data_IF_525551418794
#
_entry.id   IF_525551418794
#
_cell.length_a   1.000
_cell.length_b   1.000
_cell.length_c   1.000
_cell.angle_alpha   90.00
_cell.angle_beta   90.00
_cell.angle_gamma   90.00
#
_symmetry.space_group_name_H-M   'P 1'
#
loop_
_entity.id
_entity.type
_entity.pdbx_description
1 polymer ?
#
# COMPACT_ATOMS: atom_id res chain seq x y z
N UNK A 1 -54.78 6.33 32.15
CA UNK A 1 -55.64 5.55 32.41
C UNK A 1 -54.43 4.22 32.93
N UNK A 2 -54.48 4.27 33.98
CA UNK A 2 -53.59 3.22 35.10
C UNK A 2 -53.85 1.67 34.84
N UNK A 3 -52.45 0.93 34.84
CA UNK A 3 -52.36 -0.01 35.94
C UNK A 3 -51.24 -0.73 36.31
N UNK A 4 -50.79 -0.32 37.69
CA UNK A 4 -49.62 -0.89 38.42
C UNK A 4 -50.07 -2.37 38.99
N UNK A 5 -49.06 -3.30 38.87
CA UNK A 5 -49.09 -4.73 39.78
C UNK A 5 -47.34 -4.74 39.93
N UNK A 6 -46.99 -4.64 41.19
CA UNK A 6 -46.68 -4.61 42.43
C UNK A 6 -45.80 -6.20 42.57
N UNK A 7 -44.84 -6.37 43.38
CA UNK A 7 -43.99 -7.19 43.73
C UNK A 7 -44.71 -8.40 44.45
N UNK A 8 -44.04 -9.52 44.93
CA UNK A 8 -44.11 -10.52 46.15
C UNK A 8 -42.67 -11.13 45.94
N UNK A 9 -42.53 -10.76 47.36
CA UNK A 9 -40.78 -11.48 48.06
C UNK A 9 -41.20 -12.17 48.96
N UNK A 10 -40.64 -14.18 48.59
CA UNK A 10 -41.06 -14.71 49.28
C UNK A 10 -39.43 -15.34 50.21
N UNK A 11 -39.06 -15.09 51.10
CA UNK A 11 -38.28 -15.55 51.67
C UNK A 11 -38.78 -16.75 52.45
N UNK A 12 -38.04 -18.18 52.06
CA UNK A 12 -37.92 -19.11 52.96
C UNK A 12 -36.59 -19.64 53.39
N UNK A 13 -36.70 -19.50 55.15
CA UNK A 13 -35.21 -19.78 55.85
C UNK A 13 -36.22 -21.26 56.34
N UNK A 14 -35.10 -22.07 56.15
CA UNK A 14 -34.99 -23.60 56.80
C UNK A 14 -33.96 -23.97 57.29
N UNK A 15 -33.83 -23.54 58.81
CA UNK A 15 -32.75 -24.57 59.36
C UNK A 15 -32.67 -25.50 59.61
N UNK A 16 -32.22 -26.81 59.05
CA UNK A 16 -31.87 -27.56 60.04
C UNK A 16 -30.47 -28.34 59.66
N UNK A 17 -30.19 -27.97 61.31
CA UNK A 17 -29.10 -29.38 62.58
C UNK A 17 -29.36 -30.28 61.83
N UNK A 18 -28.62 -31.34 61.90
CA UNK A 18 -27.84 -32.39 61.84
C UNK A 18 -26.70 -32.59 61.90
N UNK A 19 -26.92 -33.85 63.46
CA UNK A 19 -25.78 -34.00 64.22
C UNK A 19 -24.42 -35.05 63.20
N UNK A 20 -22.92 -34.86 63.56
CA UNK A 20 -22.07 -35.92 62.87
C UNK A 20 -22.13 -37.38 63.65
N UNK A 21 -21.85 -37.95 62.73
CA UNK A 21 -21.79 -39.42 63.52
C UNK A 21 -19.99 -39.38 62.20
N UNK A 22 -19.17 -39.14 63.13
CA UNK A 22 -17.88 -39.48 62.47
C UNK A 22 -17.88 -40.90 61.38
N UNK A 23 -17.62 -41.38 60.60
CA UNK A 23 -17.05 -42.67 59.59
C UNK A 23 -15.63 -42.02 58.63
N UNK A 24 -14.84 -42.63 59.79
CA UNK A 24 -13.21 -42.96 59.26
C UNK A 24 -13.25 -43.31 57.79
N UNK A 25 -12.99 -42.85 56.64
CA UNK A 25 -13.40 -43.78 55.29
C UNK A 25 -11.82 -43.73 55.29
N UNK A 26 -11.18 -45.11 55.44
CA UNK A 26 -9.85 -44.90 54.79
C UNK A 26 -9.63 -44.76 53.48
N UNK A 27 -8.24 -43.82 53.30
CA UNK A 27 -8.49 -43.24 51.95
C UNK A 27 -7.87 -44.12 51.07
N UNK A 28 -8.50 -44.83 49.57
CA UNK A 28 -7.80 -45.20 48.75
C UNK A 28 -7.10 -44.58 47.85
N UNK A 29 -5.50 -45.00 48.29
CA UNK A 29 -4.59 -44.17 47.17
C UNK A 29 -4.78 -44.17 46.06
N UNK A 30 -5.50 -43.86 45.33
CA UNK A 30 -5.43 -43.64 43.33
C UNK A 30 -4.47 -43.59 43.36
N UNK A 31 -3.69 -44.47 42.67
CA UNK A 31 -2.52 -44.28 42.52
C UNK A 31 -2.31 -43.71 40.68
N UNK A 32 -3.07 -43.14 40.27
CA UNK A 32 -3.14 -41.76 39.14
C UNK A 32 -3.36 -40.76 39.38
N UNK A 33 -3.24 -39.71 40.52
CA UNK A 33 -3.53 -38.58 40.27
C UNK A 33 -1.67 -37.72 40.10
N UNK A 34 -2.29 -37.29 38.92
CA UNK A 34 -0.91 -36.25 38.12
C UNK A 34 -0.69 -35.22 39.40
N UNK A 35 0.88 -35.26 39.93
CA UNK A 35 0.84 -33.99 40.61
C UNK A 35 0.38 -32.68 40.20
N UNK A 36 0.09 -32.11 41.23
CA UNK A 36 -0.43 -30.79 41.65
C UNK A 36 0.04 -29.71 41.60
N UNK A 37 0.82 -28.89 40.88
CA UNK A 37 2.02 -27.57 41.35
C UNK A 37 0.53 -27.04 41.27
N UNK A 38 1.20 -25.70 42.52
CA UNK A 38 0.35 -24.74 42.76
C UNK A 38 1.48 -23.70 42.34
N UNK A 39 1.33 -22.87 41.18
CA UNK A 39 1.96 -21.71 41.30
C UNK A 39 2.13 -20.34 42.45
N UNK A 40 1.43 -20.64 43.25
CA UNK A 40 1.01 -19.87 44.37
C UNK A 40 2.11 -20.36 45.46
N UNK A 41 2.20 -21.89 45.48
CA UNK A 41 3.37 -22.35 46.72
C UNK A 41 4.97 -21.94 46.61
N UNK A 42 5.72 -22.22 48.12
CA UNK A 42 6.63 -22.07 48.01
C UNK A 42 7.32 -22.54 46.79
N UNK A 43 8.59 -21.78 45.81
CA UNK A 43 9.01 -22.28 45.06
C UNK A 43 10.15 -23.97 45.54
N UNK A 44 10.37 -24.97 45.13
CA UNK A 44 11.28 -26.06 45.23
C UNK A 44 12.08 -26.29 44.66
N UNK A 45 13.13 -26.83 44.44
CA UNK A 45 14.11 -27.55 43.81
C UNK A 45 14.01 -28.78 43.34
N UNK A 46 13.97 -29.06 42.03
CA UNK A 46 14.00 -30.57 41.63
C UNK A 46 14.79 -30.85 40.33
N UNK A 47 15.57 -31.92 40.74
CA UNK A 47 16.39 -32.60 39.71
C UNK A 47 15.68 -33.39 38.67
N UNK A 48 15.78 -33.01 37.30
CA UNK A 48 15.27 -33.27 36.20
C UNK A 48 15.24 -34.71 35.92
N UNK A 49 14.60 -35.87 36.21
CA UNK A 49 15.06 -37.00 35.89
C UNK A 49 14.74 -37.68 34.67
N UNK A 50 13.69 -36.97 33.87
CA UNK A 50 13.61 -37.19 32.29
C UNK A 50 12.72 -36.16 31.74
N UNK A 51 12.71 -36.24 30.41
CA UNK A 51 11.95 -34.99 29.39
C UNK A 51 11.49 -36.03 28.33
N UNK A 52 10.17 -36.06 28.37
CA UNK A 52 9.09 -36.47 27.43
C UNK A 52 8.44 -35.39 26.67
N UNK A 53 8.89 -35.79 25.43
CA UNK A 53 8.31 -34.52 23.97
C UNK A 53 7.00 -35.49 23.36
N UNK A 54 6.07 -34.54 23.01
CA UNK A 54 4.95 -35.50 22.34
C UNK A 54 4.22 -34.08 21.76
N UNK A 55 3.19 -34.64 20.84
CA UNK A 55 2.45 -33.65 19.95
C UNK A 55 3.02 -32.96 18.36
N UNK A 56 4.46 -33.62 18.15
CA UNK A 56 5.13 -33.48 17.20
C UNK A 56 5.55 -34.58 16.70
N UNK A 57 5.89 -34.97 15.17
CA UNK A 57 6.11 -35.70 14.47
C UNK A 57 7.59 -35.63 13.82
N UNK A 58 7.39 -34.68 13.33
CA UNK A 58 8.76 -34.20 12.37
C UNK A 58 9.90 -33.73 12.95
N UNK A 59 9.90 -33.89 13.85
CA UNK A 59 11.60 -33.61 14.71
C UNK A 59 11.69 -34.56 15.43
N UNK A 60 12.97 -34.80 15.63
CA UNK A 60 13.77 -35.88 17.05
C UNK A 60 13.85 -35.17 18.18
N UNK A 61 13.09 -35.43 19.47
CA UNK A 61 12.80 -35.34 20.65
C UNK A 61 14.04 -34.60 21.22
N UNK A 62 15.14 -35.21 20.84
CA UNK A 62 16.32 -34.59 21.51
C UNK A 62 16.68 -32.93 20.95
N UNK A 63 16.49 -32.78 19.62
CA UNK A 63 16.13 -31.36 18.77
C UNK A 63 15.37 -30.82 19.67
N UNK A 64 14.21 -31.14 20.04
CA UNK A 64 13.04 -30.14 20.63
C UNK A 64 13.41 -29.99 21.93
N UNK A 65 13.70 -31.05 22.95
CA UNK A 65 14.40 -30.87 24.09
C UNK A 65 15.47 -30.08 24.11
N UNK A 66 16.48 -29.04 23.25
CA UNK A 66 17.66 -29.02 23.01
C UNK A 66 17.01 -27.50 23.21
N UNK A 67 15.85 -26.87 22.46
CA UNK A 67 15.65 -25.81 21.86
C UNK A 67 14.73 -25.21 23.33
N UNK A 68 14.50 -26.00 24.73
CA UNK A 68 13.73 -26.07 25.31
C UNK A 68 15.33 -25.28 26.44
N UNK A 69 16.01 -25.86 26.45
CA UNK A 69 17.42 -25.23 26.78
C UNK A 69 16.81 -26.36 28.47
N UNK A 70 16.69 -27.14 28.31
CA UNK A 70 16.43 -28.11 29.67
C UNK A 70 17.27 -29.05 29.28
N UNK A 71 18.00 -30.00 30.44
CA UNK A 71 18.40 -31.15 30.48
C UNK A 71 18.27 -32.05 31.24
N UNK A 72 18.36 -33.13 31.18
CA UNK A 72 18.24 -34.46 32.26
C UNK A 72 19.46 -34.22 33.19
N UNK A 73 19.54 -34.40 34.40
CA UNK A 73 20.04 -33.87 35.48
C UNK A 73 20.37 -32.37 36.23
N UNK A 74 19.68 -32.02 35.32
CA UNK A 74 19.40 -30.33 35.29
C UNK A 74 18.74 -29.81 37.03
N UNK A 75 19.50 -29.07 38.05
CA UNK A 75 18.01 -28.69 39.03
C UNK A 75 17.63 -27.30 38.05
N UNK A 76 16.03 -27.79 38.73
CA UNK A 76 14.80 -26.17 38.82
C UNK A 76 14.41 -26.49 39.45
N UNK A 77 13.91 -24.91 39.97
CA UNK A 77 13.17 -24.26 40.85
C UNK A 77 11.90 -24.39 40.42
N UNK A 78 10.53 -24.91 40.93
CA UNK A 78 9.20 -25.32 40.51
C UNK A 78 8.37 -24.65 41.27
N UNK A 79 7.78 -23.29 41.12
CA UNK A 79 7.94 -22.40 39.98
C UNK A 79 8.70 -21.94 40.08
N UNK A 80 9.28 -21.62 38.92
CA UNK A 80 10.21 -20.82 38.48
C UNK A 80 10.72 -20.18 36.98
N UNK A 81 11.64 -19.78 37.01
CA UNK A 81 11.77 -19.21 35.33
C UNK A 81 12.76 -20.07 34.76
N UNK A 82 13.28 -21.31 34.83
CA UNK A 82 13.50 -22.40 33.71
C UNK A 82 12.55 -22.57 33.23
N UNK A 83 11.75 -23.25 33.75
CA UNK A 83 10.41 -23.79 33.03
C UNK A 83 9.67 -22.66 32.03
N UNK A 84 9.55 -21.01 32.67
CA UNK A 84 8.96 -19.78 31.80
C UNK A 84 9.82 -19.59 31.30
N UNK A 85 11.48 -19.88 31.22
CA UNK A 85 12.26 -19.46 30.16
C UNK A 85 11.87 -20.78 28.74
N UNK A 86 12.19 -21.82 28.91
CA UNK A 86 12.04 -23.26 28.15
C UNK A 86 10.46 -22.95 27.61
N UNK A 87 9.56 -22.19 27.78
CA UNK A 87 8.28 -22.03 27.33
C UNK A 87 8.54 -20.78 26.48
N UNK A 88 8.99 -19.28 26.79
CA UNK A 88 9.40 -18.24 26.08
C UNK A 88 10.68 -18.80 24.85
N UNK A 89 11.42 -19.52 25.25
CA UNK A 89 12.19 -20.31 23.94
C UNK A 89 11.20 -20.73 22.89
N UNK A 90 10.60 -21.62 22.93
CA UNK A 90 9.88 -22.10 21.87
C UNK A 90 8.91 -20.88 21.63
N UNK A 91 8.26 -20.38 22.29
CA UNK A 91 7.07 -19.05 21.46
C UNK A 91 8.38 -18.36 20.30
N UNK A 92 10.03 -18.16 21.51
CA UNK A 92 10.32 -16.76 20.21
C UNK A 92 11.04 -18.04 18.58
N UNK A 93 10.73 -19.24 18.35
CA UNK A 93 10.84 -20.09 17.34
C UNK A 93 9.81 -19.83 16.03
N UNK A 94 8.56 -19.42 17.27
CA UNK A 94 7.63 -19.00 15.93
C UNK A 94 6.67 -20.43 15.42
N UNK A 95 7.42 -21.75 15.35
CA UNK A 95 7.07 -23.44 15.23
C UNK A 95 5.64 -23.88 15.75
N UNK A 96 5.07 -23.30 17.29
CA UNK A 96 4.35 -23.83 17.60
C UNK A 96 2.98 -22.91 17.82
N UNK A 97 1.75 -23.86 18.11
CA UNK A 97 0.53 -22.84 18.13
C UNK A 97 0.46 -22.81 19.13
N UNK A 98 0.75 -24.02 20.65
CA UNK A 98 0.56 -24.17 21.18
C UNK A 98 2.12 -25.06 22.37
N UNK A 99 2.40 -24.81 23.46
CA UNK A 99 3.29 -25.28 24.48
C UNK A 99 3.26 -25.35 25.87
N UNK A 100 2.91 -26.42 26.51
CA UNK A 100 2.63 -27.29 27.51
C UNK A 100 3.55 -27.62 28.12
N UNK A 101 4.23 -27.51 29.15
CA UNK A 101 5.27 -28.28 30.43
C UNK A 101 4.56 -28.56 31.79
N UNK A 102 4.40 -30.41 31.88
CA UNK A 102 3.71 -30.39 32.64
C UNK A 102 4.57 -31.50 33.50
N UNK A 103 4.29 -31.72 35.09
CA UNK A 103 5.23 -32.66 35.87
C UNK A 103 4.43 -34.09 35.59
N UNK A 104 4.81 -34.83 34.80
CA UNK A 104 4.25 -36.53 34.65
C UNK A 104 4.42 -37.07 35.61
N UNK A 105 5.65 -37.24 36.99
CA UNK A 105 5.69 -37.31 37.86
C UNK A 105 6.63 -36.62 38.75
N UNK A 106 6.39 -36.64 40.06
CA UNK A 106 7.49 -36.24 41.30
C UNK A 106 7.75 -37.34 42.53
N UNK A 107 8.57 -37.36 42.52
CA UNK A 107 9.69 -38.15 43.77
C UNK A 107 10.42 -37.50 44.33
N UNK A 108 10.67 -37.74 45.57
CA UNK A 108 11.61 -36.59 46.37
C UNK A 108 11.65 -35.37 46.00
N UNK A 109 12.88 -35.65 45.12
CA UNK A 109 13.64 -34.14 44.67
C UNK A 109 13.66 -34.37 43.17
N UNK A 110 12.91 -35.57 42.67
CA UNK A 110 13.08 -35.85 41.11
C UNK A 110 12.05 -35.51 40.58
N UNK A 111 11.70 -34.74 39.36
CA UNK A 111 10.57 -34.41 38.75
C UNK A 111 11.01 -35.01 37.50
N UNK A 112 9.87 -35.48 36.67
CA UNK A 112 10.00 -36.05 35.17
C UNK A 112 8.75 -35.10 34.28
N UNK A 113 9.13 -34.30 33.58
CA UNK A 113 8.39 -33.39 33.08
C UNK A 113 8.15 -33.98 31.51
N UNK A 114 6.93 -33.56 31.16
CA UNK A 114 6.61 -33.75 29.92
C UNK A 114 5.92 -32.45 28.82
N UNK A 115 6.61 -32.29 27.89
CA UNK A 115 6.42 -31.43 27.02
C UNK A 115 6.20 -31.06 25.63
N UNK A 116 4.39 -30.94 25.89
CA UNK A 116 3.61 -31.37 24.67
C UNK A 116 3.38 -29.95 23.93
N UNK A 117 3.56 -29.84 22.67
CA UNK A 117 3.95 -28.58 22.04
C UNK A 117 3.12 -29.21 20.76
N UNK A 118 2.26 -28.30 20.23
CA UNK A 118 1.50 -28.18 19.20
C UNK A 118 1.95 -27.55 17.95
N UNK A 119 2.32 -27.91 16.73
CA UNK A 119 3.15 -27.36 15.67
C UNK A 119 1.89 -26.50 14.85
N UNK A 120 2.10 -25.44 14.44
CA UNK A 120 1.73 -24.47 13.71
C UNK A 120 1.51 -24.78 12.13
N UNK A 121 0.42 -24.95 11.14
CA UNK A 121 0.09 -25.31 10.30
C UNK A 121 0.85 -25.33 9.53
N UNK A 122 0.61 -25.03 8.46
CA UNK A 122 0.98 -24.87 6.81
C UNK A 122 0.08 -24.80 5.83
N UNK A 123 0.17 -24.15 5.00
CA UNK A 123 -0.61 -23.41 3.95
C UNK A 123 -0.25 -24.19 2.98
N UNK A 124 -1.17 -25.48 2.53
CA UNK A 124 -1.48 -26.59 1.26
C UNK A 124 -1.89 -25.83 0.62
N UNK A 125 -2.67 -24.50 0.35
CA UNK A 125 -3.47 -23.69 -0.86
C UNK A 125 -4.34 -22.75 -0.26
N UNK A 126 -3.90 -21.86 -1.27
CA UNK A 126 -5.13 -20.47 -0.88
C UNK A 126 -6.07 -20.55 -1.87
N UNK A 127 -7.32 -20.21 -1.33
CA UNK A 127 -8.68 -20.08 -2.77
C UNK A 127 -9.18 -18.45 -2.32
N UNK A 128 -9.54 -17.99 -3.52
CA UNK A 128 -10.14 -16.99 -3.29
C UNK A 128 -11.45 -16.73 -3.99
N UNK A 129 -12.27 -16.43 -3.00
CA UNK A 129 -13.70 -16.40 -3.71
C UNK A 129 -14.12 -14.58 -4.30
N UNK A 130 -15.28 -14.51 -4.65
CA UNK A 130 -15.60 -13.10 -4.72
C UNK A 130 -14.99 -12.05 -5.88
N UNK A 131 -13.99 -12.57 -6.49
CA UNK A 131 -12.59 -11.57 -6.58
C UNK A 131 -13.36 -12.12 -8.40
N UNK A 132 -12.49 -11.53 -9.20
CA UNK A 132 -12.24 -11.67 -10.65
C UNK A 132 -10.78 -12.37 -10.82
N UNK A 133 -10.35 -12.43 -12.04
CA UNK A 133 -8.64 -13.25 -12.45
C UNK A 133 -8.18 -12.49 -12.26
N UNK A 134 -8.17 -10.88 -12.32
CA UNK A 134 -6.57 -10.31 -12.32
C UNK A 134 -6.45 -9.87 -10.63
N UNK A 135 -7.61 -9.40 -10.40
CA UNK A 135 -7.73 -8.99 -8.79
C UNK A 135 -7.24 -10.15 -7.53
N UNK A 136 -7.69 -11.46 -8.70
CA UNK A 136 -6.89 -12.51 -7.38
C UNK A 136 -5.19 -12.52 -7.63
N UNK A 137 -4.43 -12.22 -9.00
CA UNK A 137 -3.41 -12.03 -9.33
C UNK A 137 -2.61 -11.02 -8.49
N UNK A 138 -3.12 -9.76 -8.19
CA UNK A 138 -3.05 -8.32 -7.92
C UNK A 138 -2.90 -9.00 -6.40
N UNK A 139 -4.10 -9.38 -5.66
CA UNK A 139 -3.62 -10.46 -4.27
C UNK A 139 -2.99 -11.23 -3.64
N UNK A 140 -2.47 -11.98 -4.45
CA UNK A 140 -1.83 -13.35 -4.54
C UNK A 140 -0.02 -12.35 -4.26
N UNK A 141 0.37 -11.41 -5.14
CA UNK A 141 1.46 -10.47 -5.23
C UNK A 141 1.72 -9.96 -3.57
N UNK A 142 0.44 -9.18 -3.43
CA UNK A 142 0.10 -7.98 -2.46
C UNK A 142 0.55 -9.07 -1.04
N UNK A 143 -0.07 -10.37 -0.68
CA UNK A 143 -0.33 -10.50 0.21
C UNK A 143 1.10 -11.89 0.86
N UNK A 144 1.39 -12.29 -0.07
CA UNK A 144 2.45 -12.88 -0.15
C UNK A 144 1.78 -14.76 0.85
N UNK A 145 0.84 -14.99 0.73
CA UNK A 145 0.48 -16.47 1.65
C UNK A 145 0.99 -17.31 0.25
N UNK A 146 1.90 -17.71 0.57
CA UNK A 146 2.05 -19.34 -0.45
C UNK A 146 2.27 -20.42 0.10
N UNK A 147 1.89 -21.38 -0.89
CA UNK A 147 1.89 -23.05 0.00
C UNK A 147 3.54 -23.03 0.78
N UNK A 148 3.31 -23.70 1.52
CA UNK A 148 4.11 -24.26 2.50
C UNK A 148 4.19 -23.18 3.92
N UNK A 149 3.96 -22.03 3.62
CA UNK A 149 3.94 -21.02 4.71
C UNK A 149 3.30 -21.64 6.06
N UNK A 150 4.07 -21.08 6.93
CA UNK A 150 3.10 -20.86 8.33
C UNK A 150 1.77 -20.02 8.39
N UNK A 151 0.61 -20.33 9.09
CA UNK A 151 -0.08 -19.30 8.86
C UNK A 151 -0.43 -19.15 10.61
N UNK A 152 0.02 -17.94 10.80
CA UNK A 152 -0.67 -16.90 12.11
C UNK A 152 -1.20 -16.28 12.20
N UNK A 153 -2.38 -15.81 13.19
CA UNK A 153 -3.25 -14.99 13.60
C UNK A 153 -2.79 -13.79 12.93
N UNK A 154 -1.85 -13.17 13.18
CA UNK A 154 -1.38 -11.82 13.01
C UNK A 154 -0.97 -11.97 11.27
N UNK A 155 -0.53 -13.25 10.64
CA UNK A 155 -0.83 -13.19 9.03
C UNK A 155 -2.25 -12.99 8.12
N UNK A 156 -3.10 -13.70 9.38
CA UNK A 156 -4.95 -13.64 9.02
C UNK A 156 -4.69 -12.00 8.99
N UNK A 157 -5.14 -11.17 10.55
CA UNK A 157 -5.30 -9.90 10.62
C UNK A 157 -4.50 -8.95 9.53
N UNK A 158 -3.34 -9.04 9.32
CA UNK A 158 -2.43 -8.71 8.04
C UNK A 158 -3.09 -9.01 6.62
N UNK A 159 -3.54 -9.92 6.26
CA UNK A 159 -4.20 -10.17 5.25
C UNK A 159 -5.34 -9.58 4.64
N UNK A 160 -6.26 -9.52 6.10
CA UNK A 160 -7.72 -9.16 6.08
C UNK A 160 -7.35 -7.44 5.67
N UNK A 161 -6.32 -6.96 6.33
CA UNK A 161 -6.34 -5.33 6.39
C UNK A 161 -5.84 -5.02 4.84
N UNK A 162 -4.94 -6.06 4.64
CA UNK A 162 -4.60 -5.40 2.82
C UNK A 162 -5.37 -5.69 2.16
N UNK A 163 -6.09 -6.51 2.45
CA UNK A 163 -7.74 -6.72 0.94
C UNK A 163 -8.49 -5.71 1.16
N UNK A 164 -9.19 -5.59 2.58
CA UNK A 164 -10.40 -4.36 2.77
C UNK A 164 -9.28 -3.03 2.18
N UNK A 165 -8.16 -2.55 2.52
CA UNK A 165 -7.15 -1.65 1.88
C UNK A 165 -7.27 -2.07 0.14
N UNK A 166 -7.16 -2.96 -0.27
CA UNK A 166 -7.27 -2.74 -1.80
C UNK A 166 -8.16 -2.53 -2.48
N UNK A 167 -9.57 -2.71 -2.15
CA UNK A 167 -10.78 -2.73 -2.40
C UNK A 167 -11.68 -1.22 -1.89
N UNK A 168 -10.84 -0.89 -0.66
CA UNK A 168 -11.06 0.23 -0.41
C UNK A 168 -10.43 1.21 -1.51
N UNK A 169 -9.53 1.51 -2.11
CA UNK A 169 -8.63 2.30 -3.19
C UNK A 169 -9.90 2.08 -3.88
N UNK A 170 -10.37 0.86 -4.53
CA UNK A 170 -11.01 0.57 -5.74
C UNK A 170 -12.28 1.20 -5.61
N UNK A 171 -12.97 1.65 -4.43
CA UNK A 171 -13.95 2.03 -4.12
C UNK A 171 -15.22 1.65 -3.75
N UNK A 172 -14.50 -0.03 -3.22
CA UNK A 172 -15.55 -0.62 -2.53
C UNK A 172 -15.31 -0.68 -0.80
N UNK A 173 -15.68 0.42 -0.42
CA UNK A 173 -15.58 0.75 1.45
C UNK A 173 -16.17 0.12 2.03
N UNK A 174 -17.06 -0.87 1.96
CA UNK A 174 -17.94 -1.50 2.91
C UNK A 174 -17.44 -3.03 2.31
N UNK A 175 -16.39 -3.29 1.67
CA UNK A 175 -15.58 -4.36 1.63
C UNK A 175 -16.05 -5.97 3.09
N UNK A 176 -16.23 -6.67 2.59
CA UNK A 176 -16.29 -7.77 3.88
C UNK A 176 -15.34 -8.98 3.35
N UNK A 177 -14.23 -9.38 4.31
CA UNK A 177 -13.07 -10.52 4.58
C UNK A 177 -13.31 -11.17 5.60
N UNK A 178 -13.83 -12.22 4.99
CA UNK A 178 -13.83 -13.71 5.80
C UNK A 178 -12.66 -14.75 5.39
N UNK A 179 -11.69 -14.90 5.99
CA UNK A 179 -10.79 -16.06 5.87
C UNK A 179 -10.81 -17.24 7.13
N UNK A 180 -11.24 -18.33 6.31
CA UNK A 180 -11.34 -19.54 7.23
C UNK A 180 -10.26 -20.45 6.75
N UNK A 181 -9.58 -21.10 7.78
CA UNK A 181 -9.06 -22.18 7.88
C UNK A 181 -9.57 -23.67 7.60
N UNK A 182 -9.00 -24.55 7.00
CA UNK A 182 -9.70 -25.89 6.82
C UNK A 182 -8.52 -26.87 6.53
N UNK A 183 -8.68 -28.09 7.58
CA UNK A 183 -7.53 -28.78 7.38
C UNK A 183 -7.61 -29.63 6.10
N UNK A 184 -6.84 -29.64 5.91
CA UNK A 184 -6.45 -30.74 4.60
C UNK A 184 -6.46 -32.10 4.63
N UNK A 185 -7.12 -32.76 4.07
CA UNK A 185 -7.19 -34.30 4.69
C UNK A 185 -6.57 -35.12 3.66
N UNK A 186 -5.72 -34.11 2.74
CA UNK A 186 -4.65 -35.32 1.79
C UNK A 186 -3.39 -34.74 2.58
N UNK A 187 -2.85 -33.91 3.89
CA UNK A 187 -1.67 -33.32 4.40
C UNK A 187 -1.90 -33.17 5.64
N UNK A 188 -0.97 -34.04 6.46
CA UNK A 188 -0.45 -33.92 7.82
C UNK A 188 -0.14 -32.32 8.23
N UNK A 189 -0.61 -31.73 9.13
CA UNK A 189 -0.61 -30.92 9.63
C UNK A 189 -0.55 -29.25 8.98
N UNK A 190 -1.27 -29.33 7.48
CA UNK A 190 -1.58 -28.16 6.78
C UNK A 190 -3.10 -27.91 5.89
N UNK A 191 -2.71 -26.24 5.92
CA UNK A 191 -4.71 -26.20 6.04
C UNK A 191 -4.62 -25.58 4.94
N UNK A 192 -6.31 -25.57 4.07
CA UNK A 192 -6.39 -24.38 2.92
C UNK A 192 -6.91 -23.48 3.35
N UNK A 193 -6.39 -22.26 3.00
CA UNK A 193 -7.26 -20.94 3.65
C UNK A 193 -8.13 -20.40 2.41
N UNK A 194 -9.21 -20.44 2.87
CA UNK A 194 -10.39 -19.89 2.11
C UNK A 194 -10.30 -18.60 2.65
N UNK A 195 -10.11 -17.61 1.29
CA UNK A 195 -10.33 -16.24 1.47
C UNK A 195 -11.81 -15.69 0.65
N UNK A 196 -12.92 -15.81 1.77
CA UNK A 196 -14.05 -15.12 0.91
C UNK A 196 -14.21 -13.67 1.01
N UNK A 197 -14.37 -12.83 -0.21
CA UNK A 197 -14.18 -11.45 -0.50
C UNK A 197 -16.10 -10.92 -0.54
N UNK A 198 -16.87 -10.20 0.08
CA UNK A 198 -17.95 -9.71 -0.59
C UNK A 198 -17.20 -8.30 -0.46
N UNK A 199 -17.44 -8.05 -2.09
CA UNK A 199 -17.24 -6.35 -2.20
C UNK A 199 -18.28 -5.32 -1.82
N UNK A 200 -19.32 -5.71 -1.91
CA UNK A 200 -20.72 -5.30 -1.83
C UNK A 200 -20.57 -4.02 -3.24
N UNK A 201 -21.28 -2.94 -3.17
CA UNK A 201 -21.46 -1.97 -4.10
C UNK A 201 -20.56 -1.02 -3.71
N UNK A 202 -20.23 -0.30 -4.93
CA UNK A 202 -19.31 0.77 -5.08
C UNK A 202 -20.00 1.84 -4.14
N UNK A 203 -19.11 2.90 -3.25
CA UNK A 203 -20.27 4.06 -2.75
C UNK A 203 -20.16 5.11 -3.74
N UNK A 204 -21.33 5.71 -3.59
CA UNK A 204 -21.17 6.95 -4.62
C UNK A 204 -21.16 8.40 -3.73
N UNK A 205 -21.03 9.36 -4.44
CA UNK A 205 -20.94 10.75 -3.54
C UNK A 205 -22.24 11.03 -3.91
N UNK A 206 -22.57 11.31 -2.42
CA UNK A 206 -23.84 12.29 -2.31
C UNK A 206 -23.81 13.56 -2.23
N UNK A 207 -22.78 14.84 -1.99
CA UNK A 207 -22.43 15.49 -1.95
C UNK A 207 -21.05 16.20 -1.90
N UNK A 208 -21.09 17.36 -2.72
CA UNK A 208 -19.53 17.75 -2.38
C UNK A 208 -19.73 18.89 -1.92
N UNK A 209 -19.26 19.69 -0.67
CA UNK A 209 -19.32 20.75 -0.43
C UNK A 209 -18.00 21.61 -0.18
N UNK A 210 -17.86 22.64 -0.99
CA UNK A 210 -16.88 23.73 -1.19
C UNK A 210 -16.88 24.58 -0.20
N UNK A 211 -16.05 25.32 0.72
CA UNK A 211 -15.83 26.74 1.39
C UNK A 211 -14.85 27.20 1.08
N UNK A 212 -14.76 28.35 1.30
CA UNK A 212 -13.40 29.40 1.52
C UNK A 212 -13.11 29.74 0.14
N UNK A 213 -13.87 29.23 -1.27
CA UNK A 213 -13.70 29.66 -2.04
C UNK A 213 -14.29 30.81 -2.91
N UNK A 214 -14.16 32.09 -2.59
CA UNK A 214 -14.47 33.78 -2.86
C UNK A 214 -14.25 34.15 -4.21
N UNK A 215 -13.37 33.54 -4.69
CA UNK A 215 -13.02 33.77 -6.35
C UNK A 215 -13.40 33.03 -7.40
N UNK A 216 -13.90 31.98 -6.91
CA UNK A 216 -14.11 30.92 -7.88
C UNK A 216 -15.72 30.27 -7.43
N UNK A 217 -16.38 30.10 -8.15
CA UNK A 217 -17.82 29.36 -7.73
C UNK A 217 -17.89 27.96 -7.62
N UNK A 218 -18.25 27.56 -6.54
CA UNK A 218 -18.14 26.07 -6.24
C UNK A 218 -18.92 25.05 -7.29
N UNK A 219 -19.51 25.60 -8.23
CA UNK A 219 -20.22 24.88 -9.34
C UNK A 219 -19.10 24.86 -10.10
N UNK A 220 -18.22 25.74 -10.67
CA UNK A 220 -17.37 25.79 -11.44
C UNK A 220 -16.41 25.04 -11.02
N UNK A 221 -16.00 24.87 -9.84
CA UNK A 221 -14.93 23.78 -9.32
C UNK A 221 -15.17 22.36 -9.34
N UNK A 222 -16.59 21.70 -8.93
CA UNK A 222 -17.14 20.91 -9.10
C UNK A 222 -17.12 19.99 -10.76
N UNK A 223 -17.02 21.13 -11.59
CA UNK A 223 -16.81 21.10 -12.92
C UNK A 223 -16.07 20.56 -13.06
N UNK A 224 -14.65 20.95 -12.81
CA UNK A 224 -13.29 20.82 -13.07
C UNK A 224 -12.93 18.95 -12.13
N UNK A 225 -13.25 18.50 -11.21
CA UNK A 225 -13.89 17.83 -10.74
C UNK A 225 -14.01 16.68 -11.91
N UNK A 226 -13.25 15.89 -12.52
CA UNK A 226 -13.64 15.16 -13.93
C UNK A 226 -14.18 13.53 -13.12
N UNK A 227 -14.00 12.60 -11.92
CA UNK A 227 -13.72 11.78 -11.70
C UNK A 227 -14.84 11.73 -10.05
N UNK A 228 -14.61 12.42 -9.60
CA UNK A 228 -14.97 12.33 -8.42
C UNK A 228 -16.69 13.71 -8.75
N UNK A 229 -18.11 12.97 -9.03
CA UNK A 229 -19.12 13.60 -9.04
C UNK A 229 -20.59 13.44 -8.13
N UNK A 230 -21.31 14.20 -7.56
CA UNK A 230 -22.20 14.16 -6.92
C UNK A 230 -23.34 13.12 -7.55
N UNK A 231 -24.07 12.08 -6.99
CA UNK A 231 -25.33 11.34 -7.63
C UNK A 231 -26.52 12.38 -7.56
N UNK A 232 -27.34 12.50 -8.42
CA UNK A 232 -28.48 13.30 -8.74
C UNK A 232 -28.73 14.20 -9.57
N UNK A 233 -27.73 14.99 -9.64
CA UNK A 233 -27.79 15.75 -10.56
C UNK A 233 -27.79 15.88 -11.99
N UNK A 234 -28.62 16.34 -13.08
CA UNK A 234 -28.56 16.26 -14.37
C UNK A 234 -27.55 16.97 -15.18
N UNK A 235 -26.46 17.69 -14.51
CA UNK A 235 -25.35 17.49 -15.04
C UNK A 235 -23.85 16.57 -15.15
N UNK A 236 -24.42 15.70 -14.44
CA UNK A 236 -23.79 13.92 -14.05
C UNK A 236 -24.26 13.50 -15.21
N UNK A 237 -25.43 13.57 -15.53
CA UNK A 237 -25.98 12.20 -16.10
C UNK A 237 -24.71 11.04 -16.31
N UNK A 238 -24.01 11.44 -17.58
CA UNK A 238 -22.87 10.76 -18.34
C UNK A 238 -21.25 10.51 -17.66
N UNK A 239 -21.85 11.36 -16.25
CA UNK A 239 -20.38 11.03 -15.10
C UNK A 239 -19.93 9.68 -14.65
N UNK A 240 -18.88 9.30 -13.73
CA UNK A 240 -18.86 8.48 -12.76
C UNK A 240 -19.44 9.18 -11.66
N UNK A 241 -20.20 8.52 -10.96
CA UNK A 241 -20.44 8.84 -9.67
C UNK A 241 -19.99 8.09 -8.10
N UNK A 242 -19.21 7.00 -8.92
CA UNK A 242 -18.52 5.76 -7.68
C UNK A 242 -17.72 6.99 -6.90
N UNK A 243 -17.37 6.96 -5.65
CA UNK A 243 -16.13 7.49 -5.33
C UNK A 243 -15.13 6.19 -4.80
N UNK A 244 -13.93 7.12 -5.48
CA UNK A 244 -12.97 6.41 -5.52
C UNK A 244 -11.70 7.04 -4.95
N UNK A 245 -11.18 7.09 -4.05
CA UNK A 245 -9.84 7.57 -2.91
C UNK A 245 -8.45 8.08 -4.06
N UNK A 246 -8.25 7.35 -4.78
CA UNK A 246 -7.18 7.89 -5.89
C UNK A 246 -7.90 9.15 -6.93
N UNK A 247 -9.13 8.58 -7.48
CA UNK A 247 -9.80 9.77 -8.25
C UNK A 247 -10.08 10.69 -7.80
N UNK A 248 -10.36 10.90 -5.98
CA UNK A 248 -10.57 12.24 -5.66
C UNK A 248 -9.25 12.88 -5.17
N UNK A 249 -7.93 12.10 -5.13
CA UNK A 249 -7.02 12.64 -4.86
C UNK A 249 -6.56 13.59 -6.20
N UNK A 250 -6.28 13.04 -7.44
CA UNK A 250 -6.34 13.36 -8.76
C UNK A 250 -7.29 15.11 -8.68
N UNK A 251 -8.36 14.47 -8.67
CA UNK A 251 -9.52 15.56 -8.86
C UNK A 251 -9.60 16.90 -7.62
N UNK A 252 -8.72 16.50 -6.73
CA UNK A 252 -8.52 17.74 -5.79
C UNK A 252 -6.88 18.83 -6.66
N UNK A 253 -5.82 17.59 -7.00
CA UNK A 253 -5.38 18.34 -7.67
C UNK A 253 -5.61 19.68 -8.93
N UNK A 254 -6.83 19.24 -9.44
CA UNK A 254 -7.27 19.61 -10.66
C UNK A 254 -8.10 21.32 -9.90
N UNK A 255 -8.51 20.78 -8.87
CA UNK A 255 -8.92 22.26 -8.13
C UNK A 255 -7.56 22.87 -8.35
N UNK A 256 -6.79 22.67 -7.31
CA UNK A 256 -5.75 23.52 -7.24
C UNK A 256 -5.28 24.33 -8.60
N UNK A 257 -4.70 22.93 -9.68
CA UNK A 257 -4.28 23.45 -11.05
C UNK A 257 -5.08 24.43 -11.49
N UNK A 258 -6.85 25.02 -11.49
CA UNK A 258 -7.47 25.81 -11.73
C UNK A 258 -7.38 27.30 -11.08
N UNK A 259 -6.84 27.09 -9.88
CA UNK A 259 -6.55 28.05 -9.00
C UNK A 259 -4.99 28.70 -9.46
N UNK A 260 -4.12 28.34 -9.71
CA UNK A 260 -2.86 28.60 -10.42
C UNK A 260 -2.71 28.55 -11.60
N UNK A 261 -4.14 28.22 -12.41
CA UNK A 261 -4.46 28.54 -13.69
C UNK A 261 -5.11 29.89 -13.53
N UNK A 262 -5.44 30.58 -12.71
CA UNK A 262 -6.03 32.33 -12.52
C UNK A 262 -5.07 32.67 -11.91
N UNK A 263 -4.19 32.83 -11.17
CA UNK A 263 -2.95 33.26 -10.64
C UNK A 263 -2.85 33.33 -9.13
N UNK A 264 -3.97 32.57 -8.34
CA UNK A 264 -3.58 31.81 -7.17
C UNK A 264 -2.45 30.89 -6.70
N UNK A 265 -1.63 31.04 -7.12
CA UNK A 265 -0.65 30.88 -6.64
C UNK A 265 -0.04 30.21 -5.78
N UNK A 266 -0.87 30.62 -4.50
CA UNK A 266 -0.50 29.90 -2.79
C UNK A 266 -1.99 29.24 -2.20
N UNK A 267 -3.12 29.16 -3.55
CA UNK A 267 -4.11 27.88 -2.97
C UNK A 267 -3.80 27.14 -2.78
N UNK A 268 -4.54 26.24 -1.75
CA UNK A 268 -4.09 25.17 -1.12
C UNK A 268 -5.44 24.39 -0.29
N UNK A 269 -5.84 23.24 -0.35
CA UNK A 269 -6.92 22.52 0.41
C UNK A 269 -6.17 22.49 1.92
N UNK A 270 -7.18 23.06 2.80
CA UNK A 270 -6.61 23.31 3.91
C UNK A 270 -7.04 22.35 4.66
N UNK A 271 -8.20 21.40 4.56
CA UNK A 271 -9.00 20.37 5.25
C UNK A 271 -9.76 20.04 4.14
N UNK A 272 -9.84 18.75 3.78
CA UNK A 272 -10.71 18.10 3.74
C UNK A 272 -11.28 16.67 4.83
N UNK A 273 -12.55 16.24 4.32
CA UNK A 273 -13.07 14.91 4.80
C UNK A 273 -14.10 14.40 4.06
N UNK A 274 -14.05 13.19 4.44
CA UNK A 274 -15.00 12.49 3.43
C UNK A 274 -15.77 11.81 5.06
N UNK A 275 -17.38 12.15 4.90
CA UNK A 275 -18.37 11.17 5.76
C UNK A 275 -19.21 10.32 5.46
N UNK A 276 -19.51 9.52 6.06
CA UNK A 276 -20.49 8.76 5.12
C UNK A 276 -22.09 8.97 5.36
N UNK A 277 -22.81 9.10 4.86
CA UNK A 277 -24.29 9.57 4.79
C UNK A 277 -25.28 8.84 4.53
N UNK A 278 -25.68 7.81 4.25
CA UNK A 278 -25.82 6.55 4.32
C UNK A 278 -25.13 5.37 4.02
N UNK A 279 -25.34 3.96 3.90
CA UNK A 279 -24.70 2.73 3.51
C UNK A 279 -23.88 2.58 2.20
N UNK A 280 -24.26 3.74 1.31
CA UNK A 280 -24.18 3.53 -0.05
C UNK A 280 -23.79 5.24 -0.70
N UNK A 281 -23.80 6.26 0.30
CA UNK A 281 -23.21 7.37 -0.06
C UNK A 281 -22.10 8.10 0.95
N UNK A 282 -21.31 8.72 0.46
CA UNK A 282 -20.86 9.23 1.11
C UNK A 282 -20.82 11.34 1.22
N UNK A 283 -20.39 11.98 2.07
CA UNK A 283 -20.19 13.46 1.57
C UNK A 283 -19.07 13.63 1.66
N UNK A 284 -18.64 14.63 0.82
CA UNK A 284 -17.44 15.34 0.49
C UNK A 284 -16.79 16.51 1.10
N UNK A 285 -16.43 17.14 1.88
CA UNK A 285 -16.37 18.42 2.12
C UNK A 285 -14.65 18.98 2.13
N UNK A 286 -14.46 19.74 1.33
CA UNK A 286 -13.06 20.66 1.30
C UNK A 286 -13.24 22.04 1.55
N UNK A 287 -12.47 22.25 2.20
CA UNK A 287 -11.97 23.71 2.79
C UNK A 287 -10.71 23.74 2.48
N UNK A 288 -10.87 25.45 1.39
CA UNK A 288 -9.77 25.56 0.46
C UNK A 288 -9.66 27.31 0.82
N UNK A 289 -8.03 27.52 1.11
CA UNK A 289 -7.56 28.85 0.98
C UNK A 289 -7.35 29.12 -0.35
N UNK A 290 -7.68 30.20 -0.70
CA UNK A 290 -7.57 30.86 -2.05
C UNK A 290 -5.90 31.06 -2.07
N UNK A 291 -5.65 31.89 -1.04
CA UNK A 291 -4.52 32.67 -1.29
C UNK A 291 -5.00 34.01 -2.41
N UNK A 292 -3.92 35.23 -2.20
CA UNK A 292 -4.12 36.13 -2.73
C UNK A 292 -3.69 35.82 -4.50
N UNK A 293 -4.04 36.50 -5.11
CA UNK A 293 -4.09 36.72 -6.73
C UNK A 293 -2.81 37.43 -7.33
N UNK A 294 -1.61 36.60 -7.88
CA UNK A 294 -0.15 37.52 -8.49
C UNK A 294 -0.31 37.61 -9.88
N UNK A 295 0.31 38.53 -9.95
CA UNK A 295 0.69 38.92 -11.42
C UNK A 295 1.83 38.97 -11.83
N UNK A 296 2.42 38.46 -13.34
CA UNK A 296 3.33 38.84 -13.68
C UNK A 296 4.35 40.47 -13.54
N UNK A 297 5.32 40.90 -12.79
CA UNK A 297 6.18 41.96 -12.57
C UNK A 297 7.10 42.11 -13.57
N UNK A 298 7.98 40.95 -14.00
CA UNK A 298 9.51 40.98 -15.14
C UNK A 298 9.54 39.52 -14.89
N UNK A 299 9.97 39.20 -16.24
CA UNK A 299 10.67 37.92 -16.96
C UNK A 299 11.96 38.47 -17.37
N UNK A 300 13.27 37.66 -16.75
CA UNK A 300 14.70 37.59 -16.98
C UNK A 300 14.91 36.46 -17.02
N UNK A 301 15.74 36.41 -18.54
CA UNK A 301 16.61 35.05 -18.95
C UNK A 301 18.12 35.09 -18.06
N UNK A 302 18.53 34.03 -17.82
CA UNK A 302 19.83 33.71 -17.54
C UNK A 302 20.09 32.51 -18.20
N UNK A 303 21.26 32.42 -18.81
CA UNK A 303 22.21 31.31 -19.28
C UNK A 303 21.92 31.09 -20.77
N UNK A 304 20.69 31.40 -21.38
CA UNK A 304 20.47 32.03 -22.72
C UNK A 304 21.52 32.40 -23.56
N UNK A 305 22.15 31.58 -24.02
CA UNK A 305 23.48 31.47 -24.92
C UNK A 305 23.26 31.67 -26.54
N UNK A 306 22.67 30.00 -26.92
CA UNK A 306 21.81 30.35 -27.84
C UNK A 306 20.77 30.42 -28.63
N UNK A 307 19.75 31.30 -28.19
CA UNK A 307 18.98 31.78 -28.20
C UNK A 307 18.09 33.11 -27.75
N UNK A 308 18.18 34.05 -28.32
CA UNK A 308 17.99 35.30 -27.55
C UNK A 308 16.55 35.54 -27.20
N UNK A 309 16.63 36.27 -25.56
CA UNK A 309 15.68 36.57 -24.67
C UNK A 309 14.29 36.94 -25.78
N UNK A 310 14.30 37.48 -26.79
CA UNK A 310 13.10 37.87 -27.22
C UNK A 310 12.35 36.73 -27.91
N UNK A 311 13.44 35.45 -28.70
CA UNK A 311 12.77 34.73 -28.80
C UNK A 311 12.24 33.66 -28.05
N UNK A 312 12.68 33.51 -26.97
CA UNK A 312 12.05 32.65 -25.56
C UNK A 312 11.01 33.24 -25.05
N UNK A 313 10.72 34.53 -25.23
CA UNK A 313 10.03 35.42 -24.52
C UNK A 313 8.65 35.17 -25.42
N UNK A 314 9.25 35.26 -26.55
CA UNK A 314 7.74 34.53 -27.90
C UNK A 314 7.04 33.60 -27.48
N UNK A 315 8.19 32.10 -27.24
CA UNK A 315 7.58 31.37 -26.83
C UNK A 315 6.79 31.02 -25.45
N UNK A 316 6.95 32.13 -24.36
CA UNK A 316 6.66 31.62 -23.26
C UNK A 316 5.41 32.39 -23.11
N UNK A 317 5.29 32.98 -23.96
CA UNK A 317 3.79 33.71 -24.23
C UNK A 317 2.90 34.35 -23.24
N UNK A 318 4.47 34.68 -21.91
CA UNK A 318 3.73 35.33 -20.88
C UNK A 318 4.29 36.52 -20.80
N UNK A 319 3.76 37.76 -20.38
CA UNK A 319 4.25 39.14 -20.52
C UNK A 319 3.75 39.77 -19.08
N UNK A 320 4.82 41.25 -19.20
CA UNK A 320 4.34 42.09 -17.66
C UNK A 320 3.29 42.53 -17.99
N UNK A 321 2.42 42.29 -16.41
CA UNK A 321 1.05 42.64 -16.28
C UNK A 321 -0.26 41.59 -16.22
N UNK A 322 0.65 40.18 -16.72
CA UNK A 322 0.05 39.31 -17.25
C UNK A 322 -0.52 38.63 -15.80
N UNK A 323 -1.73 37.80 -15.74
CA UNK A 323 -1.68 36.90 -14.50
C UNK A 323 -0.99 36.32 -14.17
N UNK A 324 -0.52 35.38 -13.62
CA UNK A 324 0.71 34.64 -13.24
C UNK A 324 -0.11 33.52 -13.11
N UNK A 325 -0.01 32.36 -14.28
CA UNK A 325 -0.72 31.59 -14.56
C UNK A 325 0.79 30.70 -14.49
N UNK A 326 0.56 29.90 -13.49
CA UNK A 326 1.47 28.65 -13.30
C UNK A 326 1.68 27.33 -14.27
N UNK A 327 -0.02 26.74 -14.74
CA UNK A 327 0.15 26.12 -15.39
C UNK A 327 0.49 26.51 -17.06
N UNK A 328 0.16 27.70 -17.67
CA UNK A 328 0.40 28.26 -18.75
C UNK A 328 2.31 28.32 -18.67
N UNK A 329 3.07 28.56 -17.77
CA UNK A 329 4.72 28.72 -17.84
C UNK A 329 4.94 27.01 -17.94
N UNK A 330 4.20 25.69 -17.02
CA UNK A 330 4.75 24.57 -17.04
C UNK A 330 4.34 24.20 -18.72
N UNK A 331 3.40 24.60 -19.64
CA UNK A 331 3.06 24.02 -20.81
C UNK A 331 4.09 24.94 -21.73
N UNK A 332 3.98 26.11 -21.69
CA UNK A 332 5.39 27.05 -22.61
C UNK A 332 6.82 26.15 -21.99
N UNK A 333 6.70 25.70 -21.29
CA UNK A 333 8.22 25.00 -20.87
C UNK A 333 8.59 23.74 -21.45
N UNK A 334 7.48 23.18 -21.42
CA UNK A 334 7.69 21.62 -21.55
C UNK A 334 6.76 21.01 -22.06
N UNK A 335 5.58 21.32 -21.98
CA UNK A 335 4.84 20.35 -22.49
C UNK A 335 3.97 20.53 -23.86
N UNK A 336 4.16 21.93 -24.33
CA UNK A 336 3.29 21.98 -25.17
C UNK A 336 4.27 21.65 -26.75
N UNK A 337 3.68 21.54 -27.78
CA UNK A 337 4.68 21.03 -28.86
C UNK A 337 5.50 21.86 -29.38
N UNK A 338 5.02 23.13 -29.24
CA UNK A 338 6.29 24.15 -29.28
C UNK A 338 6.60 25.27 -27.87
N UNK A 339 7.48 23.95 -27.03
CA UNK A 339 7.36 23.94 -26.10
C UNK A 339 9.32 24.86 -26.38
N UNK A 340 9.51 25.83 -25.12
CA UNK A 340 10.79 26.24 -25.20
C UNK A 340 11.48 24.77 -25.22
N UNK A 341 11.47 23.85 -24.36
CA UNK A 341 12.46 22.74 -23.97
C UNK A 341 12.32 21.85 -25.17
N UNK A 342 11.75 22.06 -26.28
CA UNK A 342 11.29 21.34 -27.31
C UNK A 342 12.36 21.98 -28.82
N UNK A 343 12.26 23.43 -28.75
CA UNK A 343 13.60 24.48 -29.32
C UNK A 343 15.14 23.59 -29.06
N UNK A 344 15.64 23.55 -27.85
CA UNK A 344 16.55 22.42 -27.04
C UNK A 344 16.40 21.34 -27.64
N UNK A 345 15.77 20.74 -27.07
CA UNK A 345 15.60 18.84 -27.25
C UNK A 345 15.86 18.59 -29.05
N UNK A 346 15.26 19.57 -29.97
CA UNK A 346 15.31 18.87 -31.54
C UNK A 346 16.56 19.46 -31.91
N UNK A 347 17.47 20.18 -31.12
CA UNK A 347 18.81 20.71 -31.65
C UNK A 347 19.91 19.63 -30.88
N UNK A 348 19.41 19.17 -30.43
CA UNK A 348 20.59 17.90 -29.99
C UNK A 348 20.64 18.38 -28.41
N UNK A 349 20.33 19.11 -27.42
CA UNK A 349 20.71 20.19 -26.22
C UNK A 349 20.00 18.89 -25.21
N UNK A 350 20.13 17.31 -25.17
CA UNK A 350 19.69 16.57 -24.34
C UNK A 350 20.06 17.22 -23.18
N UNK A 351 21.32 17.73 -22.53
CA UNK A 351 20.94 18.24 -21.32
C UNK A 351 20.99 19.06 -20.90
N UNK A 352 19.97 19.97 -21.70
CA UNK A 352 18.63 21.30 -21.11
C UNK A 352 18.23 20.91 -19.93
N UNK A 353 18.51 22.49 -18.89
CA UNK A 353 17.62 22.46 -18.18
C UNK A 353 17.32 23.93 -18.24
N UNK A 354 15.94 24.25 -18.16
CA UNK A 354 15.13 25.39 -17.32
C UNK A 354 14.36 25.37 -16.10
N UNK A 355 14.92 26.27 -15.36
CA UNK A 355 14.13 26.27 -13.92
C UNK A 355 13.66 28.01 -13.70
N UNK A 356 12.34 27.48 -13.54
CA UNK A 356 11.71 29.24 -13.55
C UNK A 356 11.81 29.69 -11.85
N UNK A 357 12.73 30.28 -11.71
CA UNK A 357 13.11 31.12 -10.23
C UNK A 357 11.98 31.73 -9.64
N UNK A 358 11.15 32.11 -8.68
CA UNK A 358 10.94 33.40 -7.96
C UNK A 358 11.91 34.56 -7.75
N UNK A 359 12.45 35.21 -8.21
CA UNK A 359 13.25 35.87 -7.16
C UNK A 359 13.19 37.31 -6.65
N UNK A 360 11.53 37.27 -6.82
CA UNK A 360 11.33 38.65 -5.77
C UNK A 360 9.36 38.58 -5.78
N UNK A 361 9.06 39.07 -4.84
CA UNK A 361 7.72 39.41 -4.73
C UNK A 361 7.43 40.58 -4.17
N UNK A 362 6.84 41.32 -4.24
CA UNK A 362 6.70 42.90 -4.19
C UNK A 362 4.58 42.41 -4.13
N UNK A 363 4.15 42.59 -3.22
CA UNK A 363 2.57 42.84 -3.21
C UNK A 363 2.27 41.66 -3.37
N UNK A 364 1.15 41.50 -4.97
CA UNK A 364 0.84 40.82 -5.33
C UNK A 364 1.43 40.89 -6.74
N UNK A 365 2.83 41.02 -6.84
CA UNK A 365 3.65 41.19 -8.30
C UNK A 365 4.97 40.40 -7.92
N UNK A 366 4.90 39.10 -9.18
CA UNK A 366 6.12 38.46 -9.36
C UNK A 366 7.20 39.08 -10.08
N UNK A 367 8.73 38.63 -9.85
CA UNK A 367 9.19 38.92 -10.43
C UNK A 367 9.83 37.47 -10.74
N UNK A 368 10.21 36.83 -12.58
CA UNK A 368 10.72 35.32 -12.61
C UNK A 368 11.56 35.81 -13.23
N UNK A 369 12.94 34.58 -12.87
CA UNK A 369 13.85 34.76 -13.57
C UNK A 369 14.22 33.22 -13.89
N UNK A 370 14.58 33.44 -15.70
CA UNK A 370 14.17 31.78 -16.28
C UNK A 370 16.42 31.51 -15.95
N UNK A 371 16.01 30.56 -15.37
CA UNK A 371 17.59 30.05 -15.54
C UNK A 371 17.77 28.81 -16.46
N UNK A 372 18.28 29.36 -17.42
CA UNK A 372 18.49 27.61 -18.17
C UNK A 372 20.00 27.38 -18.54
N UNK A 373 20.36 26.12 -18.54
CA UNK A 373 21.61 25.62 -18.18
C UNK A 373 21.53 24.57 -19.72
N UNK A 374 21.97 25.03 -20.94
CA UNK A 374 22.05 24.98 -22.21
C UNK A 374 22.79 23.23 -21.86
N UNK A 375 23.44 23.14 -21.44
CA UNK A 375 24.89 21.93 -21.74
C UNK A 375 24.84 21.78 -22.95
N UNK A 376 25.66 20.55 -23.31
CA UNK A 376 26.43 20.27 -24.61
C UNK A 376 25.17 19.37 -25.63
N UNK A 377 25.46 19.44 -26.67
CA UNK A 377 24.69 18.35 -27.66
C UNK A 377 25.10 17.23 -27.61
N UNK A 378 23.76 16.74 -27.55
CA UNK A 378 24.43 14.83 -27.25
C UNK A 378 23.98 14.30 -28.91
N UNK A 379 25.10 13.47 -29.08
CA UNK A 379 24.83 11.98 -30.36
C UNK A 379 24.82 10.98 -29.89
N UNK A 380 23.62 10.78 -31.33
CA UNK A 380 23.07 9.09 -30.86
C UNK A 380 24.15 8.64 -30.69
N UNK A 381 24.52 7.30 -30.04
CA UNK A 381 25.61 6.61 -29.76
C UNK A 381 25.13 5.32 -30.47
N UNK A 382 24.43 4.55 -30.24
CA UNK A 382 23.50 3.34 -30.08
C UNK A 382 22.46 3.12 -30.27
N UNK A 383 21.80 2.39 -30.90
CA UNK A 383 20.01 2.07 -30.67
C UNK A 383 19.77 0.69 -30.56
N UNK A 384 19.55 0.12 -29.64
CA UNK A 384 18.94 -0.84 -29.11
C UNK A 384 17.67 -1.20 -29.55
N UNK A 385 17.47 -2.60 -29.99
CA UNK A 385 15.76 -3.13 -30.26
C UNK A 385 16.20 -3.89 -29.96
N UNK A 386 14.51 -4.43 -28.52
CA UNK A 386 14.48 -5.71 -28.34
C UNK A 386 13.03 -5.89 -28.38
N UNK A 387 12.53 -7.43 -27.68
CA UNK A 387 11.15 -8.19 -28.21
C UNK A 387 10.71 -7.59 -29.16
N UNK A 388 11.84 -8.17 -30.12
CA UNK A 388 11.11 -8.37 -32.04
C UNK A 388 11.27 -9.49 -31.87
N UNK A 389 10.57 -10.76 -31.63
CA UNK A 389 10.59 -11.85 -31.84
C UNK A 389 10.04 -12.80 -33.07
N UNK A 390 9.22 -11.65 -33.52
CA UNK A 390 8.32 -12.29 -34.62
C UNK A 390 8.97 -11.40 -35.89
N UNK A 391 9.65 -10.19 -35.62
CA UNK A 391 10.41 -9.91 -36.79
C UNK A 391 11.65 -9.46 -36.73
N UNK A 392 12.45 -9.48 -37.97
CA UNK A 392 13.56 -9.06 -38.12
C UNK A 392 13.90 -7.84 -37.35
N UNK A 393 14.91 -7.53 -37.52
CA UNK A 393 15.05 -6.43 -36.18
C UNK A 393 15.59 -4.76 -37.65
N UNK A 394 16.34 -5.45 -38.94
CA UNK A 394 16.28 -4.27 -39.77
C UNK A 394 14.96 -4.02 -40.55
N UNK A 395 13.70 -4.70 -40.38
CA UNK A 395 12.37 -4.60 -40.39
C UNK A 395 12.43 -3.43 -39.75
N UNK A 396 12.34 -3.45 -38.43
CA UNK A 396 12.42 -2.62 -37.27
C UNK A 396 13.07 -0.70 -37.65
N UNK A 397 14.29 -1.82 -38.03
CA UNK A 397 15.39 -0.28 -37.71
C UNK A 397 15.19 0.84 -39.02
N UNK A 398 14.49 0.46 -39.93
CA UNK A 398 14.47 0.98 -41.03
C UNK A 398 13.27 1.82 -41.29
N UNK A 399 12.51 1.83 -40.60
CA UNK A 399 10.89 2.43 -39.99
C UNK A 399 11.61 3.81 -39.05
N UNK A 400 12.67 4.18 -38.21
CA UNK A 400 13.46 5.02 -37.21
C UNK A 400 14.25 5.54 -38.23
N UNK A 401 13.74 6.75 -37.84
CA UNK A 401 14.29 8.58 -38.35
C UNK A 401 15.46 8.99 -37.68
N UNK A 402 15.87 8.07 -36.72
CA UNK A 402 17.05 8.65 -36.02
C UNK A 402 18.26 7.23 -36.70
N UNK A 403 19.06 7.68 -36.62
CA UNK A 403 20.54 6.81 -36.76
C UNK A 403 21.88 7.42 -35.70
N UNK A 404 22.80 6.22 -34.86
CA UNK A 404 23.75 6.52 -34.69
C UNK A 404 24.61 7.32 -35.24
N UNK A 405 25.66 8.11 -34.57
CA UNK A 405 26.11 9.12 -35.02
C UNK A 405 25.60 10.64 -35.27
N UNK A 406 24.17 10.76 -35.25
CA UNK A 406 23.23 11.78 -35.29
C UNK A 406 23.12 12.33 -34.28
N UNK A 407 23.07 13.94 -34.26
CA UNK A 407 22.29 14.62 -33.30
C UNK A 407 21.24 14.58 -32.59
N UNK A 408 21.05 14.06 -31.23
CA UNK A 408 19.99 13.97 -30.78
C UNK A 408 18.82 14.92 -31.14
N UNK A 409 17.56 14.31 -31.62
CA UNK A 409 16.08 15.13 -31.79
C UNK A 409 15.04 14.19 -31.18
N UNK A 410 14.78 15.13 -30.21
CA UNK A 410 13.44 14.74 -29.50
C UNK A 410 12.04 14.51 -30.94
N UNK A 411 11.80 15.36 -31.54
CA UNK A 411 10.84 15.15 -32.84
C UNK A 411 10.85 13.97 -33.41
N UNK A 412 12.15 13.69 -34.05
CA UNK A 412 12.55 12.45 -34.98
C UNK A 412 12.63 11.46 -34.11
N UNK A 413 13.09 11.59 -32.91
CA UNK A 413 12.67 10.40 -31.73
C UNK A 413 11.38 9.67 -31.51
N UNK A 414 10.24 10.71 -31.38
CA UNK A 414 9.04 10.48 -31.18
C UNK A 414 8.38 10.25 -32.85
N UNK A 415 8.73 10.80 -33.72
CA UNK A 415 8.72 10.00 -35.04
C UNK A 415 8.83 8.96 -35.13
N UNK A 416 9.79 8.27 -35.02
CA UNK A 416 10.45 6.86 -35.05
C UNK A 416 9.52 6.30 -34.17
N UNK A 417 9.11 6.57 -32.94
CA UNK A 417 7.75 6.14 -32.29
C UNK A 417 6.52 5.90 -32.81
N UNK A 418 5.83 7.03 -33.16
CA UNK A 418 4.65 6.93 -34.17
C UNK A 418 4.57 5.73 -35.28
N UNK A 419 6.04 5.87 -35.85
CA UNK A 419 5.63 4.54 -37.52
C UNK A 419 6.27 3.22 -36.96
N UNK A 420 6.92 2.79 -36.09
CA UNK A 420 7.05 1.69 -35.32
C UNK A 420 5.50 0.95 -34.49
N UNK A 421 4.62 2.32 -34.09
CA UNK A 421 3.33 2.08 -34.04
C UNK A 421 2.36 1.74 -34.73
N UNK A 422 2.79 2.03 -35.56
CA UNK A 422 1.61 2.12 -36.67
C UNK A 422 2.28 0.88 -38.10
N UNK A 423 2.84 -0.06 -37.55
CA UNK A 423 3.35 -1.33 -38.37
C UNK A 423 2.42 -2.16 -37.88
N UNK A 424 1.76 -1.92 -36.70
CA UNK A 424 0.43 -2.74 -35.93
C UNK A 424 0.93 -4.19 -35.77
N UNK A 425 2.55 -4.42 -35.31
CA UNK A 425 3.00 -5.98 -34.95
C UNK A 425 3.17 -5.97 -33.36
N UNK A 426 3.12 -4.53 -32.94
CA UNK A 426 3.11 -4.51 -31.69
C UNK A 426 2.56 -3.68 -30.58
N UNK A 427 2.29 -3.88 -29.61
CA UNK A 427 1.63 -3.49 -28.60
C UNK A 427 2.02 -1.99 -28.08
N UNK A 428 1.18 -0.93 -28.91
CA UNK A 428 1.42 0.50 -29.27
C UNK A 428 1.18 1.14 -27.74
N UNK A 429 0.12 0.84 -26.75
CA UNK A 429 0.96 1.22 -25.45
C UNK A 429 1.86 0.87 -24.51
N UNK A 430 2.11 -0.32 -25.07
CA UNK A 430 3.72 -1.00 -24.54
C UNK A 430 5.14 -0.15 -25.23
N UNK A 431 4.97 0.38 -26.19
CA UNK A 431 6.57 0.74 -26.91
C UNK A 431 6.85 1.87 -26.07
N UNK A 432 7.91 2.06 -25.48
CA UNK A 432 8.65 3.51 -24.65
C UNK A 432 9.73 3.57 -25.27
N UNK A 433 10.29 4.85 -25.52
CA UNK A 433 11.78 4.45 -25.97
C UNK A 433 12.11 4.78 -24.45
N UNK A 434 13.32 4.22 -24.24
CA UNK A 434 14.42 4.28 -23.06
C UNK A 434 15.59 5.02 -23.83
N UNK A 435 15.79 5.98 -22.85
CA UNK A 435 16.84 6.98 -23.42
C UNK A 435 17.81 7.24 -22.12
N UNK A 436 18.94 6.65 -22.60
CA UNK A 436 20.30 6.31 -21.82
C UNK A 436 21.20 7.64 -21.63
N UNK A 437 21.08 8.89 -21.21
CA UNK A 437 22.21 9.99 -21.65
C UNK A 437 23.81 9.78 -20.68
N UNK A 438 24.45 9.93 -21.41
CA UNK A 438 25.97 9.78 -20.82
C UNK A 438 26.39 11.43 -21.15
N UNK A 439 25.96 11.79 -20.21
CA UNK A 439 26.50 13.22 -20.27
C UNK A 439 28.54 13.21 -20.00
N UNK A 440 29.01 12.16 -19.61
CA UNK A 440 30.68 12.45 -19.36
C UNK A 440 31.35 12.56 -21.27
N UNK A 441 30.19 12.30 -22.23
CA UNK A 441 30.86 11.93 -23.64
C UNK A 441 29.89 12.42 -24.41
N UNK A 442 28.87 13.14 -24.07
CA UNK A 442 28.30 14.00 -24.66
C UNK A 442 27.36 12.87 -25.83
N UNK A 443 26.88 11.72 -25.48
CA UNK A 443 26.71 10.67 -26.07
C UNK A 443 25.30 10.41 -25.35
N UNK A 444 23.86 9.76 -26.58
CA UNK A 444 22.79 9.05 -25.58
C UNK A 444 22.50 7.85 -26.26
N UNK A 445 22.57 6.69 -25.85
CA UNK A 445 22.03 5.40 -26.08
C UNK A 445 20.55 5.42 -25.95
N UNK A 446 19.57 5.07 -27.01
CA UNK A 446 18.53 5.02 -27.26
C UNK A 446 18.33 3.68 -27.33
N UNK A 447 16.96 3.12 -26.62
CA UNK A 447 16.54 1.41 -26.36
C UNK A 447 15.09 1.41 -26.87
N UNK A 448 14.94 0.86 -27.70
CA UNK A 448 12.94 0.14 -27.87
C UNK A 448 12.71 -1.14 -27.83
N UNK A 449 11.90 -1.39 -26.53
CA UNK A 449 11.32 -2.72 -26.22
C UNK A 449 9.86 -2.72 -26.61
N UNK A 450 10.05 -3.97 -27.68
CA UNK A 450 8.91 -4.28 -28.01
C UNK A 450 8.48 -5.27 -27.97
N UNK A 451 6.79 -5.22 -27.67
CA UNK A 451 5.73 -6.14 -26.88
C UNK A 451 5.41 -6.65 -28.06
N UNK A 452 5.13 -7.79 -28.55
CA UNK A 452 4.59 -8.79 -29.80
C UNK A 452 3.32 -8.83 -28.97
#
# INVERSE_FOLDING_TARGET
MHYRISFIFVTFICLFCFVTTGIAQEANTDEDSKPVILYSGTPKQYEIADIKVEGVKNYEDYVLIGLSGLSVGQTITVPGDEITGAIKRYWRHGLFSNVQITAEKIEGNKIWLKISLTQRPRISEVRYHGVKKSERTDLEGKLGMVKGMQITPNTVDRAKTLIKRYFDDKGFKNAEVIIAQKDDPSSENQVIVDIDIDKKEKVKVHEIKIVGNTAIKASKLKRVMKKTNEKGKLRNLFRTKKFVPENYEADKQLIIDKYNELGYRDAVIRKDSISQYDEKTVNVYLDIDEGQKYYLRNVTWVGNTLYPSEQLDFLLRMKKGDVYNQKLLNERISTDDDAIGNLYYNNGYLFYNLDPVEVNIVGDSIDLEMRIYEGRQATINKINISGNDRLYENVVRRELRIRPGQLFSKEDLMRSLREIQQMGHFDPEQIKPDIQPRPEDGTVDIGYDLVS
#
